data_IF_230395897822
#
_entry.id   IF_230395897822
#
_cell.length_a   1.000
_cell.length_b   1.000
_cell.length_c   1.000
_cell.angle_alpha   90.00
_cell.angle_beta   90.00
_cell.angle_gamma   90.00
#
_symmetry.space_group_name_H-M   'P 1'
#
loop_
_entity.id
_entity.type
_entity.pdbx_description
1 polymer ?
#
# COMPACT_ATOMS: atom_id res chain seq x y z
N UNK A 1 -22.43 20.74 24.98
CA UNK A 1 -23.02 20.30 23.73
C UNK A 1 -22.00 19.16 23.17
N UNK A 2 -22.50 17.79 23.22
CA UNK A 2 -22.34 16.69 23.17
C UNK A 2 -21.86 16.48 21.64
N UNK A 3 -20.90 16.45 21.17
CA UNK A 3 -20.60 16.28 19.51
C UNK A 3 -21.29 15.04 18.91
N UNK A 4 -22.51 14.76 18.29
CA UNK A 4 -22.84 13.97 17.92
C UNK A 4 -21.94 12.57 16.91
N UNK A 5 -21.38 11.70 17.33
CA UNK A 5 -20.68 10.78 16.94
C UNK A 5 -21.67 9.97 15.84
N UNK A 6 -22.71 9.93 15.94
CA UNK A 6 -23.69 9.05 14.87
C UNK A 6 -23.16 9.14 13.58
N UNK A 7 -21.97 10.07 12.79
CA UNK A 7 -21.35 9.60 11.38
C UNK A 7 -20.52 8.89 11.50
N UNK A 8 -19.95 7.81 12.26
CA UNK A 8 -19.65 6.76 11.87
C UNK A 8 -19.86 5.69 11.59
N UNK A 9 -19.95 5.31 10.03
CA UNK A 9 -20.44 4.94 8.91
C UNK A 9 -21.00 3.22 9.94
N UNK A 10 -22.25 2.98 9.61
CA UNK A 10 -22.45 1.75 9.92
C UNK A 10 -22.25 0.53 9.10
N UNK A 11 -21.15 0.54 8.11
CA UNK A 11 -20.41 -0.36 7.41
C UNK A 11 -18.76 -0.57 7.86
N UNK A 12 -18.99 -1.83 8.37
CA UNK A 12 -17.59 -2.52 8.85
C UNK A 12 -16.92 -2.97 7.99
N UNK A 13 -16.34 -2.37 7.03
CA UNK A 13 -15.22 -2.35 5.98
C UNK A 13 -14.21 -3.30 6.01
N UNK A 14 -13.76 -3.37 7.63
CA UNK A 14 -12.42 -4.93 8.10
C UNK A 14 -13.63 -6.36 8.20
N UNK A 15 -14.68 -6.67 7.74
CA UNK A 15 -15.01 -7.69 7.72
C UNK A 15 -15.91 -7.82 6.22
N UNK A 16 -15.15 -9.24 6.18
CA UNK A 16 -15.44 -10.62 4.83
C UNK A 16 -16.72 -10.60 4.80
N UNK A 17 -17.99 -10.31 5.24
CA UNK A 17 -19.32 -10.50 4.86
C UNK A 17 -19.65 -9.26 4.35
N UNK A 18 -19.11 -7.55 4.83
CA UNK A 18 -19.65 -6.48 3.98
C UNK A 18 -19.27 -6.57 2.39
N UNK A 19 -17.88 -7.37 2.32
CA UNK A 19 -17.09 -7.08 1.01
C UNK A 19 -17.83 -8.39 0.30
N UNK A 20 -18.22 -9.71 0.73
CA UNK A 20 -19.17 -10.68 0.16
C UNK A 20 -20.31 -10.01 -0.61
N UNK A 21 -21.29 -9.42 0.25
CA UNK A 21 -22.75 -9.13 0.10
C UNK A 21 -22.36 -7.62 -1.06
N UNK A 22 -21.22 -7.29 -0.91
CA UNK A 22 -20.88 -6.14 -2.09
C UNK A 22 -20.56 -6.55 -3.76
N UNK A 23 -19.74 -7.95 -3.11
CA UNK A 23 -19.70 -8.49 -4.61
C UNK A 23 -20.76 -9.26 -4.66
N UNK A 24 -21.53 -9.88 -4.29
CA UNK A 24 -22.28 -10.59 -4.71
C UNK A 24 -23.37 -9.77 -5.97
N UNK A 25 -23.39 -8.41 -5.79
CA UNK A 25 -24.33 -7.34 -6.08
C UNK A 25 -24.16 -6.44 -7.32
N UNK A 26 -22.18 -6.45 -7.26
CA UNK A 26 -21.61 -5.54 -7.80
C UNK A 26 -20.77 -6.60 -8.49
N UNK A 27 -20.77 -7.50 -9.97
CA UNK A 27 -20.03 -8.20 -10.25
C UNK A 27 -19.43 -7.35 -11.43
N UNK A 28 -19.41 -6.15 -12.06
CA UNK A 28 -17.89 -5.63 -12.37
C UNK A 28 -16.93 -5.08 -11.87
N UNK A 29 -16.09 -5.40 -12.85
CA UNK A 29 -14.25 -4.73 -11.69
C UNK A 29 -14.38 -3.53 -11.77
N UNK A 30 -13.70 -2.77 -10.28
CA UNK A 30 -14.23 -1.74 -9.98
C UNK A 30 -12.88 -1.15 -9.55
N UNK A 31 -12.22 0.04 -9.75
CA UNK A 31 -10.78 0.24 -9.52
C UNK A 31 -11.11 1.37 -8.67
N UNK A 32 -10.89 0.94 -7.04
CA UNK A 32 -10.48 2.24 -6.12
C UNK A 32 -9.35 3.19 -6.45
N UNK A 33 -9.50 4.14 -6.30
CA UNK A 33 -8.21 5.10 -6.33
C UNK A 33 -7.83 5.79 -7.63
N UNK A 34 -6.89 5.05 -8.38
CA UNK A 34 -6.40 4.66 -9.62
C UNK A 34 -6.58 3.73 -10.12
N UNK A 35 -6.73 4.36 -11.92
CA UNK A 35 -6.41 3.09 -12.69
C UNK A 35 -4.66 2.35 -13.24
N UNK A 36 -4.35 1.57 -13.21
CA UNK A 36 -3.22 0.78 -13.42
C UNK A 36 -2.33 2.07 -14.41
N UNK A 37 -3.06 2.55 -15.54
CA UNK A 37 -2.14 3.77 -16.58
C UNK A 37 -1.72 4.79 -16.09
N UNK A 38 -2.34 5.10 -14.59
CA UNK A 38 -1.94 6.52 -13.73
C UNK A 38 -0.69 6.08 -13.08
N UNK A 39 -0.85 4.27 -12.11
CA UNK A 39 0.27 4.16 -11.38
C UNK A 39 1.32 3.55 -12.13
N UNK A 40 1.38 2.94 -13.05
CA UNK A 40 2.30 2.15 -14.00
C UNK A 40 3.22 3.21 -14.26
N UNK A 41 3.86 4.55 -14.01
CA UNK A 41 4.86 4.94 -13.57
C UNK A 41 5.83 4.72 -13.24
N UNK A 42 5.00 4.64 -11.72
CA UNK A 42 5.98 4.87 -10.30
C UNK A 42 5.68 2.84 -9.96
N UNK A 43 4.75 2.09 -10.07
CA UNK A 43 5.10 0.33 -10.33
C UNK A 43 6.16 -0.13 -11.30
N UNK A 44 6.32 0.62 -12.44
CA UNK A 44 7.60 0.21 -13.31
C UNK A 44 9.23 0.95 -12.60
N UNK A 45 8.92 1.76 -11.86
CA UNK A 45 10.06 2.31 -11.37
C UNK A 45 10.41 1.41 -10.07
N UNK A 46 9.78 1.20 -9.48
CA UNK A 46 10.30 0.58 -8.24
C UNK A 46 9.70 -0.71 -8.30
N UNK A 47 9.48 -1.44 -9.08
CA UNK A 47 9.03 -3.15 -9.03
C UNK A 47 9.18 -3.74 -10.46
N UNK A 48 10.68 -4.39 -10.37
CA UNK A 48 10.73 -5.29 -12.05
C UNK A 48 9.51 -5.97 -12.30
N UNK A 49 9.50 -5.80 -13.02
CA UNK A 49 8.52 -7.35 -14.03
C UNK A 49 9.06 -8.90 -13.47
N UNK A 50 10.23 -8.76 -13.19
CA UNK A 50 10.29 -10.44 -13.02
C UNK A 50 10.23 -10.37 -10.87
N UNK A 51 9.55 -9.35 -10.35
CA UNK A 51 9.60 -9.47 -9.20
C UNK A 51 8.53 -10.37 -8.51
N UNK A 52 8.35 -11.21 -7.77
CA UNK A 52 7.30 -11.69 -7.10
C UNK A 52 6.54 -10.83 -6.01
N UNK A 53 5.57 -10.79 -6.61
CA UNK A 53 4.48 -9.27 -6.48
C UNK A 53 3.47 -10.13 -5.30
N UNK A 54 2.76 -9.71 -4.32
CA UNK A 54 1.61 -9.59 -3.58
C UNK A 54 0.47 -8.40 -3.84
N UNK A 55 -0.15 -8.87 -4.21
CA UNK A 55 -1.66 -7.94 -4.10
C UNK A 55 -2.55 -8.04 -2.80
N UNK A 56 -2.61 -7.13 -1.90
CA UNK A 56 -3.23 -7.10 -1.00
C UNK A 56 -4.14 -6.29 -0.74
N UNK A 57 -5.43 -7.10 -0.07
CA UNK A 57 -6.97 -6.88 -0.89
C UNK A 57 -7.16 -6.94 -2.08
N UNK A 58 -7.28 -7.60 -3.53
CA UNK A 58 -7.03 -7.44 -5.11
C UNK A 58 -8.32 -6.92 -5.12
N UNK A 59 -9.81 -7.27 -4.27
CA UNK A 59 -11.19 -7.79 -4.63
C UNK A 59 -11.22 -8.05 -6.23
N UNK A 60 -12.00 -7.04 -6.56
CA UNK A 60 -12.38 -7.73 -8.46
C UNK A 60 -11.55 -6.33 -9.11
N UNK A 61 -10.58 -5.74 -8.78
CA UNK A 61 -9.96 -4.64 -9.94
C UNK A 61 -9.22 -4.81 -10.31
N UNK A 62 -8.95 -4.29 -11.82
CA UNK A 62 -7.59 -4.80 -12.84
C UNK A 62 -6.58 -4.55 -12.88
N UNK A 63 -5.81 -4.03 -11.39
CA UNK A 63 -4.67 -3.49 -11.80
C UNK A 63 -3.82 -4.62 -11.63
N UNK A 64 -3.74 -5.83 -11.28
CA UNK A 64 -2.93 -7.08 -11.57
C UNK A 64 -3.10 -7.67 -12.80
N UNK A 65 -4.06 -7.80 -13.17
CA UNK A 65 -4.13 -8.28 -14.97
C UNK A 65 -3.47 -7.28 -15.73
N UNK A 66 -3.51 -5.56 -15.80
CA UNK A 66 -3.08 -4.75 -16.57
C UNK A 66 -1.40 -4.66 -15.92
N UNK A 67 -1.12 -5.20 -14.66
CA UNK A 67 0.26 -5.72 -14.76
C UNK A 67 0.81 -6.60 -15.68
N UNK A 68 -0.22 -7.81 -15.66
CA UNK A 68 0.59 -9.02 -16.48
C UNK A 68 0.70 -8.39 -18.08
N UNK A 69 -0.02 -7.55 -18.71
CA UNK A 69 -0.46 -7.33 -19.54
C UNK A 69 1.25 -6.16 -19.87
N UNK A 70 1.53 -5.47 -18.94
CA UNK A 70 2.83 -4.72 -18.98
C UNK A 70 4.05 -5.62 -18.66
N UNK A 71 3.83 -7.04 -18.65
CA UNK A 71 4.73 -8.01 -18.57
C UNK A 71 5.17 -8.71 -17.52
N UNK A 72 4.56 -8.45 -16.29
CA UNK A 72 4.97 -8.66 -14.75
C UNK A 72 4.20 -10.62 -14.90
N UNK A 73 5.69 -11.21 -13.99
CA UNK A 73 5.24 -12.76 -14.38
C UNK A 73 4.96 -13.29 -13.46
N UNK A 74 4.81 -12.60 -11.99
CA UNK A 74 4.13 -13.48 -10.86
C UNK A 74 3.37 -12.28 -9.66
N UNK A 75 2.21 -12.51 -10.30
CA UNK A 75 1.77 -11.68 -8.86
C UNK A 75 0.96 -13.10 -8.47
N UNK A 76 0.77 -12.61 -6.67
CA UNK A 76 -0.12 -13.37 -6.10
C UNK A 76 -1.14 -12.26 -5.41
N UNK A 77 -2.49 -12.91 -5.81
CA UNK A 77 -3.30 -11.79 -4.95
C UNK A 77 -4.21 -12.18 -3.67
N UNK A 78 -4.74 -11.90 -3.01
CA UNK A 78 -5.23 -12.08 -1.79
C UNK A 78 -6.34 -10.97 -1.42
N UNK A 79 -7.41 -11.16 -0.78
CA UNK A 79 -8.96 -11.06 -0.41
C UNK A 79 -9.23 -11.57 0.79
N UNK A 80 -10.01 -10.63 1.39
CA UNK A 80 -10.41 -12.06 2.70
C UNK A 80 -12.36 -12.29 2.50
N UNK A 81 -12.24 -11.81 0.74
CA UNK A 81 -13.72 -11.95 0.58
C UNK A 81 -13.89 -13.00 -0.62
N UNK A 82 -14.03 -14.22 0.58
CA UNK A 82 -13.87 -15.91 -0.94
C UNK A 82 -14.98 -15.58 -1.92
N UNK A 83 -15.76 -14.88 -2.60
CA UNK A 83 -16.48 -14.37 -3.37
C UNK A 83 -15.77 -13.48 -4.49
N UNK A 84 -14.83 -12.61 -4.32
CA UNK A 84 -14.06 -12.10 -4.63
C UNK A 84 -13.22 -12.65 -5.37
N UNK A 85 -12.70 -13.55 -4.75
CA UNK A 85 -11.35 -14.49 -4.90
C UNK A 85 -12.12 -15.64 -6.09
N UNK A 86 -13.27 -16.01 -5.86
CA UNK A 86 -13.88 -16.92 -6.74
C UNK A 86 -14.31 -16.28 -8.33
N UNK A 87 -14.56 -15.22 -8.19
CA UNK A 87 -14.99 -14.43 -9.44
C UNK A 87 -13.50 -14.39 -10.30
N UNK A 88 -12.70 -13.54 -9.58
CA UNK A 88 -11.46 -13.10 -10.10
C UNK A 88 -10.84 -14.74 -10.75
N UNK A 89 -10.84 -15.75 -9.44
CA UNK A 89 -10.22 -17.14 -10.15
C UNK A 89 -10.56 -17.52 -11.32
N UNK A 90 -12.13 -17.68 -11.58
CA UNK A 90 -12.75 -18.16 -12.69
C UNK A 90 -12.30 -17.20 -13.97
N UNK A 91 -12.20 -16.11 -13.52
CA UNK A 91 -12.25 -14.94 -15.08
C UNK A 91 -11.15 -15.28 -15.80
N UNK A 92 -9.87 -15.64 -14.84
CA UNK A 92 -8.22 -15.35 -15.11
C UNK A 92 -7.67 -16.59 -15.10
N UNK A 93 -8.65 -17.74 -14.89
CA UNK A 93 -8.08 -19.58 -14.85
C UNK A 93 -6.78 -19.21 -16.09
N UNK A 94 -6.79 -18.83 -17.08
CA UNK A 94 -6.28 -18.72 -18.36
C UNK A 94 -5.04 -17.66 -17.85
N UNK A 95 -4.49 -17.30 -17.33
CA UNK A 95 -3.94 -16.19 -16.84
C UNK A 95 -2.54 -17.19 -15.93
N UNK A 96 -1.58 -17.74 -15.97
CA UNK A 96 -0.81 -18.59 -15.33
C UNK A 96 0.15 -17.40 -14.60
N UNK A 97 0.00 -16.30 -14.53
CA UNK A 97 0.87 -15.27 -14.28
C UNK A 97 0.50 -14.83 -12.77
N UNK A 98 -1.07 -14.74 -13.10
CA UNK A 98 -1.89 -14.41 -11.54
C UNK A 98 -2.39 -15.56 -10.68
N UNK A 99 -2.21 -15.82 -9.20
CA UNK A 99 -2.54 -16.89 -8.75
C UNK A 99 -3.74 -15.70 -7.95
N UNK A 100 -4.57 -16.55 -7.20
CA UNK A 100 -5.77 -15.98 -6.32
C UNK A 100 -6.12 -16.48 -5.15
N UNK A 101 -5.63 -16.11 -3.68
CA UNK A 101 -6.23 -16.90 -2.40
C UNK A 101 -6.88 -16.37 -1.36
N UNK A 102 -8.43 -16.48 -0.81
CA UNK A 102 -8.44 -15.89 0.24
C UNK A 102 -7.68 -16.01 0.98
N UNK A 103 -7.79 -15.08 1.86
CA UNK A 103 -6.54 -14.65 3.14
C UNK A 103 -6.58 -13.46 3.62
N UNK A 104 -6.73 -13.40 5.09
CA UNK A 104 -6.92 -12.06 5.89
C UNK A 104 -5.48 -11.37 5.80
N UNK A 105 -5.58 -10.15 5.29
CA UNK A 105 -4.43 -9.60 5.14
C UNK A 105 -3.82 -8.72 6.82
N UNK A 106 -4.39 -9.01 7.93
CA UNK A 106 -3.94 -9.34 9.44
C UNK A 106 -3.00 -10.62 9.65
N UNK A 107 -3.14 -11.73 8.52
CA UNK A 107 -2.06 -13.11 9.13
C UNK A 107 -2.42 -13.64 7.67
N UNK A 108 -0.84 -13.29 7.41
CA UNK A 108 -0.71 -14.46 6.37
C UNK A 108 0.65 -14.95 6.41
N UNK A 109 0.55 -16.04 7.72
CA UNK A 109 1.42 -16.47 8.10
C UNK A 109 2.05 -17.98 7.17
N UNK A 110 0.94 -17.86 6.31
CA UNK A 110 0.89 -18.93 5.04
C UNK A 110 2.42 -18.94 4.16
N UNK A 111 2.96 -17.52 4.24
CA UNK A 111 3.85 -17.15 3.37
C UNK A 111 5.11 -17.18 4.44
N UNK A 112 5.98 -17.73 4.04
CA UNK A 112 7.25 -17.91 4.67
C UNK A 112 7.84 -16.16 4.82
N UNK A 113 8.51 -15.97 5.66
CA UNK A 113 9.24 -14.39 6.06
C UNK A 113 10.19 -14.25 5.01
N UNK A 114 10.17 -12.91 4.00
CA UNK A 114 11.25 -12.35 2.90
C UNK A 114 10.61 -12.95 1.55
N UNK A 115 9.51 -13.60 1.37
CA UNK A 115 8.89 -14.14 0.29
C UNK A 115 8.53 -13.27 -0.83
N UNK A 116 8.65 -11.95 -0.47
CA UNK A 116 8.28 -10.88 -1.54
C UNK A 116 9.36 -10.51 -1.84
N UNK A 117 9.30 -9.87 -3.23
CA UNK A 117 10.51 -8.50 -3.71
C UNK A 117 9.12 -7.47 -3.51
N UNK A 118 7.90 -7.24 -3.62
CA UNK A 118 7.18 -6.24 -3.74
C UNK A 118 5.53 -6.70 -3.05
N UNK A 119 5.18 -6.09 -2.08
CA UNK A 119 3.42 -5.59 -1.16
C UNK A 119 2.93 -4.51 -2.26
N UNK A 120 1.79 -4.79 -2.83
CA UNK A 120 0.98 -3.66 -3.51
C UNK A 120 -0.02 -3.89 -2.75
N UNK A 121 -0.96 -2.73 -1.79
CA UNK A 121 -2.26 -2.38 -1.29
C UNK A 121 -2.32 -0.84 -1.88
N UNK A 122 -3.69 -1.34 -2.52
CA UNK A 122 -4.39 0.00 -3.03
C UNK A 122 -6.16 -0.44 -2.68
N UNK A 123 -6.01 0.80 -1.36
CA UNK A 123 -7.42 1.03 -0.64
C UNK A 123 -7.64 -0.56 0.90
N UNK A 124 -6.62 -1.15 0.77
CA UNK A 124 -6.83 -2.25 1.81
C UNK A 124 -6.61 -1.89 3.00
N UNK A 125 -5.75 -1.03 3.43
CA UNK A 125 -5.57 -0.56 4.66
C UNK A 125 -6.38 0.68 5.07
N UNK A 126 -6.84 1.74 3.97
CA UNK A 126 -8.11 2.14 4.49
C UNK A 126 -9.34 1.78 4.88
N UNK A 127 -9.67 0.33 4.45
CA UNK A 127 -10.76 -0.67 4.52
C UNK A 127 -10.85 -0.72 6.00
N UNK A 128 -9.22 -1.20 6.17
CA UNK A 128 -9.07 -1.78 7.71
C UNK A 128 -9.13 -0.85 8.83
N UNK A 129 -8.67 0.68 8.10
CA UNK A 129 -8.84 1.83 9.10
C UNK A 129 -10.56 2.35 9.40
N UNK A 130 -11.36 1.82 8.86
CA UNK A 130 -12.60 2.48 9.09
C UNK A 130 -13.68 1.24 9.70
N UNK A 131 -12.47 0.00 10.06
CA UNK A 131 -13.29 -1.28 10.91
C UNK A 131 -12.96 -0.51 12.44
N UNK A 132 -14.43 -1.29 13.26
CA UNK A 132 -14.18 -1.09 14.72
C UNK A 132 -12.72 -1.18 15.51
N UNK A 133 -11.35 -2.28 15.17
CA UNK A 133 -10.11 -2.61 15.75
C UNK A 133 -9.81 -1.57 14.32
N UNK A 134 -9.77 -0.69 13.81
CA UNK A 134 -8.45 -0.12 13.22
C UNK A 134 -7.42 -0.11 13.53
N UNK A 135 -7.14 0.20 14.96
CA UNK A 135 -5.55 0.29 15.13
C UNK A 135 -5.01 -0.93 15.29
N UNK A 136 -5.59 -1.67 15.64
CA UNK A 136 -4.55 -3.22 15.73
C UNK A 136 -4.66 -4.02 14.84
N UNK A 137 -5.81 -3.48 13.79
CA UNK A 137 -5.73 -4.07 12.40
C UNK A 137 -4.57 -3.74 11.63
N UNK A 138 -4.33 -2.55 11.45
CA UNK A 138 -3.40 -1.85 10.61
C UNK A 138 -2.14 -2.14 10.87
N UNK A 139 -1.78 -2.26 12.68
CA UNK A 139 -0.95 -2.87 12.92
C UNK A 139 -0.19 -4.48 12.68
N UNK A 140 -1.33 -4.85 12.70
CA UNK A 140 -1.09 -6.28 12.12
C UNK A 140 -0.79 -6.46 10.80
N UNK A 141 -1.50 -5.85 9.76
CA UNK A 141 -1.40 -6.28 8.48
C UNK A 141 -0.39 -5.43 8.00
N UNK A 142 0.66 -4.16 8.28
CA UNK A 142 1.79 -3.35 8.04
C UNK A 142 2.88 -4.22 8.77
N UNK A 143 2.73 -5.03 9.53
CA UNK A 143 3.66 -6.54 10.46
C UNK A 143 4.05 -7.31 9.50
N UNK A 144 3.07 -8.07 8.87
CA UNK A 144 2.53 -8.97 8.01
C UNK A 144 3.59 -8.34 6.85
N UNK A 145 3.08 -7.66 6.24
CA UNK A 145 3.86 -6.74 5.21
C UNK A 145 5.39 -6.62 5.17
N UNK A 146 5.42 -5.72 6.66
CA UNK A 146 7.11 -5.78 6.73
C UNK A 146 7.52 -7.44 7.16
N UNK A 147 7.67 -8.38 7.40
CA UNK A 147 7.97 -10.01 8.05
C UNK A 147 7.62 -10.68 6.09
N UNK A 148 7.03 -10.31 5.02
CA UNK A 148 7.14 -10.84 4.12
C UNK A 148 8.00 -10.30 2.77
N UNK A 149 8.33 -8.63 3.25
CA UNK A 149 9.01 -8.23 2.24
C UNK A 149 10.71 -8.95 2.46
N UNK A 150 11.31 -8.89 1.46
CA UNK A 150 13.00 -9.22 1.40
C UNK A 150 13.09 -7.79 2.04
N UNK A 151 14.49 -7.68 2.40
CA UNK A 151 15.49 -6.75 2.19
C UNK A 151 15.77 -6.32 1.34
N UNK A 152 15.47 -4.77 0.49
CA UNK A 152 15.67 -3.82 -0.67
C UNK A 152 14.18 -4.23 -1.42
N UNK A 153 13.10 -4.88 -0.83
CA UNK A 153 11.90 -4.79 -1.33
C UNK A 153 10.87 -3.99 -1.31
N UNK A 154 9.87 -3.94 -2.03
CA UNK A 154 9.13 -2.47 -2.41
C UNK A 154 7.54 -2.34 -1.65
N UNK A 155 7.46 -1.94 -0.71
CA UNK A 155 5.68 -1.90 -0.37
C UNK A 155 5.62 -0.68 -1.26
N UNK A 156 4.20 -1.01 -1.47
CA UNK A 156 3.27 0.13 -2.63
C UNK A 156 2.22 0.70 -1.87
N UNK A 157 2.29 1.80 -1.11
CA UNK A 157 0.68 1.88 -0.33
C UNK A 157 0.04 2.89 -1.61
N UNK A 158 -1.52 2.76 -2.25
CA UNK A 158 -1.94 3.68 -2.69
C UNK A 158 -3.01 4.28 -2.22
N UNK A 159 -3.41 5.08 -1.40
CA UNK A 159 -4.31 5.92 -0.27
C UNK A 159 -5.11 6.95 -0.66
N UNK A 160 -6.49 6.93 -0.10
CA UNK A 160 -6.56 8.36 0.14
C UNK A 160 -6.35 9.23 1.79
N UNK A 161 -5.23 8.26 2.20
CA UNK A 161 -4.99 9.09 3.57
C UNK A 161 -3.72 9.83 3.37
N UNK A 162 -3.82 11.05 3.71
CA UNK A 162 -2.56 12.04 3.83
C UNK A 162 -1.82 11.73 4.44
N UNK A 163 -0.21 12.40 4.35
CA UNK A 163 0.71 11.84 5.43
C UNK A 163 1.04 12.12 6.69
N UNK A 164 -0.11 12.95 6.98
CA UNK A 164 -0.27 13.47 8.72
C UNK A 164 -0.73 12.36 9.36
N UNK A 165 -1.85 11.71 8.79
CA UNK A 165 -2.91 10.08 9.00
C UNK A 165 -2.03 9.35 8.79
N UNK A 166 -1.00 9.12 7.70
CA UNK A 166 -0.51 8.08 7.24
C UNK A 166 0.53 7.52 7.84
N UNK A 167 1.38 8.51 7.70
CA UNK A 167 2.62 8.18 8.74
C UNK A 167 2.63 7.89 9.73
N UNK A 168 2.19 8.10 11.03
CA UNK A 168 2.17 7.49 12.44
C UNK A 168 1.57 6.00 12.53
N UNK A 169 1.38 5.45 10.87
CA UNK A 169 1.35 3.95 10.67
C UNK A 169 2.40 3.14 10.44
N UNK A 170 2.96 3.74 9.55
CA UNK A 170 4.51 3.55 8.34
C UNK A 170 5.47 3.63 9.50
N UNK A 171 5.75 4.68 10.18
CA UNK A 171 7.17 5.29 10.55
C UNK A 171 7.57 4.07 11.99
N UNK A 172 6.90 3.05 11.98
CA UNK A 172 7.15 2.04 13.37
C UNK A 172 8.70 1.73 12.72
N UNK A 173 9.25 1.38 13.99
CA UNK A 173 10.76 1.03 13.42
C UNK A 173 10.84 0.07 13.24
N UNK A 174 10.33 -0.98 13.88
CA UNK A 174 10.46 -2.80 13.41
C UNK A 174 9.73 -2.83 11.91
N UNK A 175 9.33 -1.72 11.28
CA UNK A 175 9.61 -2.14 9.77
C UNK A 175 10.83 -1.43 8.82
N UNK A 176 11.57 -0.97 9.36
CA UNK A 176 13.13 -0.69 9.27
C UNK A 176 12.98 -0.09 7.68
N UNK A 177 11.95 0.70 6.58
CA UNK A 177 12.06 0.90 5.61
C UNK A 177 12.00 2.42 5.47
N UNK A 178 12.65 2.44 3.90
CA UNK A 178 12.82 4.61 3.75
C UNK A 178 11.71 4.36 3.21
N UNK A 179 10.73 5.68 3.49
CA UNK A 179 9.23 5.82 2.65
C UNK A 179 9.69 7.05 1.78
N UNK A 180 8.93 7.14 0.11
CA UNK A 180 8.38 8.11 -0.52
C UNK A 180 7.65 8.57 -0.82
N UNK A 181 7.19 9.59 -1.20
CA UNK A 181 5.71 10.10 -1.00
C UNK A 181 5.64 10.51 -2.33
N UNK A 182 4.88 10.40 -3.06
CA UNK A 182 4.21 10.47 -4.38
C UNK A 182 2.38 11.10 -3.75
N UNK A 183 2.19 12.86 -4.80
CA UNK A 183 0.94 13.07 -4.50
C UNK A 183 0.57 12.94 -6.18
N UNK A 184 -0.54 12.44 -6.42
CA UNK A 184 -1.54 12.60 -7.65
C UNK A 184 -2.57 12.68 -7.75
N UNK A 185 -3.00 13.83 -8.87
CA UNK A 185 -4.94 13.82 -8.56
C UNK A 185 -5.47 12.95 -9.24
N UNK A 186 -6.57 13.12 -8.69
CA UNK A 186 -7.74 11.39 -9.33
C UNK A 186 -7.80 11.74 -10.86
N UNK A 187 -8.12 10.46 -10.66
CA UNK A 187 -8.99 10.30 -12.39
C UNK A 187 -10.14 11.54 -12.52
N UNK A 188 -9.71 11.97 -13.78
CA UNK A 188 -10.58 12.90 -14.46
C UNK A 188 -10.51 14.55 -13.67
N UNK A 189 -9.13 14.76 -12.89
CA UNK A 189 -9.11 15.70 -12.68
C UNK A 189 -8.63 16.67 -13.91
N UNK A 190 -8.73 18.18 -13.93
CA UNK A 190 -8.47 19.18 -14.59
C UNK A 190 -7.83 20.23 -14.23
N UNK A 191 -6.36 20.12 -14.45
CA UNK A 191 -6.06 21.09 -14.17
C UNK A 191 -6.62 22.33 -14.56
N UNK A 192 -6.64 23.71 -13.69
CA UNK A 192 -7.30 24.93 -13.59
C UNK A 192 -5.65 25.83 -14.80
N UNK A 193 -5.76 26.18 -16.02
CA UNK A 193 -4.95 26.80 -17.04
C UNK A 193 -4.31 26.18 -17.54
N UNK A 194 -4.40 24.86 -18.02
CA UNK A 194 -3.88 23.99 -18.87
C UNK A 194 -2.85 23.43 -19.36
N UNK A 195 -2.15 24.01 -17.71
CA UNK A 195 -0.57 23.64 -17.94
C UNK A 195 -0.50 21.90 -17.79
N UNK A 196 0.52 21.29 -18.51
CA UNK A 196 0.70 19.82 -18.77
C UNK A 196 2.10 19.83 -18.13
N UNK A 197 2.09 20.36 -16.69
CA UNK A 197 3.49 20.22 -15.76
C UNK A 197 3.67 18.55 -15.19
N UNK A 198 4.31 17.33 -15.46
CA UNK A 198 3.97 16.26 -14.78
C UNK A 198 5.17 16.23 -13.57
N UNK A 199 4.63 17.32 -13.05
CA UNK A 199 5.16 17.18 -11.42
C UNK A 199 4.63 16.20 -10.36
N UNK A 200 3.92 15.65 -10.63
CA UNK A 200 3.34 14.68 -9.78
C UNK A 200 4.17 13.14 -9.91
N UNK A 201 4.68 12.72 -10.85
CA UNK A 201 5.88 12.03 -11.15
C UNK A 201 7.11 12.40 -10.22
N UNK A 202 7.53 13.65 -9.61
CA UNK A 202 8.48 13.84 -8.79
C UNK A 202 8.33 13.43 -7.43
N UNK A 203 8.98 12.68 -6.35
CA UNK A 203 9.18 12.74 -5.01
C UNK A 203 8.27 13.98 -4.57
N UNK A 204 7.60 13.74 -3.66
CA UNK A 204 7.62 15.08 -2.95
C UNK A 204 8.12 14.88 -0.77
N UNK A 205 9.11 15.71 -0.65
CA UNK A 205 9.47 16.05 0.67
C UNK A 205 8.49 15.66 1.54
N UNK A 206 8.94 14.98 2.49
CA UNK A 206 8.39 15.12 3.57
C UNK A 206 8.95 14.79 5.53
N UNK A 207 8.58 15.27 6.19
CA UNK A 207 9.39 14.96 7.38
C UNK A 207 8.94 13.37 8.14
N UNK A 208 9.48 13.15 8.95
CA UNK A 208 9.14 11.67 9.91
C UNK A 208 7.98 12.05 9.93
N UNK A 209 7.33 13.19 10.66
CA UNK A 209 6.39 12.93 11.31
C UNK A 209 5.19 12.98 9.91
N UNK A 210 5.28 13.12 8.74
CA UNK A 210 3.96 13.39 7.85
C UNK A 210 3.73 14.72 7.62
N UNK A 211 4.62 15.66 7.63
CA UNK A 211 4.58 17.15 7.32
C UNK A 211 4.72 17.51 6.06
N UNK A 212 4.54 18.05 5.24
CA UNK A 212 4.65 18.62 3.98
C UNK A 212 5.29 20.19 4.06
N UNK A 213 5.80 20.24 3.18
CA UNK A 213 6.65 21.89 3.11
C UNK A 213 6.01 22.70 3.00
N UNK A 214 6.31 24.01 3.92
CA UNK A 214 4.90 25.02 4.20
C UNK A 214 4.35 25.80 2.92
N UNK A 215 5.27 25.44 1.54
CA UNK A 215 4.79 26.00 0.20
C UNK A 215 4.74 25.23 -0.39
N UNK A 216 4.49 23.97 -0.12
CA UNK A 216 3.56 22.69 -0.88
C UNK A 216 2.34 23.12 -0.81
N UNK A 217 1.73 23.30 -2.41
CA UNK A 217 0.21 23.25 -2.45
C UNK A 217 -0.17 22.39 -3.38
N UNK A 218 -1.22 21.49 -2.89
CA UNK A 218 -1.66 20.47 -3.67
C UNK A 218 -2.42 21.04 -4.86
N UNK A 219 -2.27 19.82 -5.72
CA UNK A 219 -2.94 20.38 -7.52
C UNK A 219 -4.63 20.07 -6.97
N UNK A 220 -4.48 19.19 -6.82
CA UNK A 220 -6.06 18.44 -6.17
C UNK A 220 -6.32 18.55 -4.97
N UNK A 221 -7.30 18.92 -4.20
CA UNK A 221 -7.45 18.65 -2.29
C UNK A 221 -7.82 17.96 -2.20
N UNK A 222 -7.71 17.06 -2.93
CA UNK A 222 -8.65 15.43 -2.83
C UNK A 222 -7.86 14.17 -3.28
N UNK A 223 -6.41 14.80 -3.93
CA UNK A 223 -5.23 14.16 -4.77
C UNK A 223 -5.11 12.53 -3.88
N UNK A 224 -4.66 11.86 -4.26
CA UNK A 224 -3.88 10.20 -4.05
C UNK A 224 -3.12 9.95 -3.66
N UNK A 225 -2.67 9.30 -2.69
CA UNK A 225 -0.72 9.82 -1.93
C UNK A 225 -0.72 8.40 -2.55
N UNK A 226 0.98 7.73 -3.22
CA UNK A 226 1.61 7.18 -2.93
C UNK A 226 2.77 6.53 -2.07
N UNK A 227 2.73 5.86 -1.41
CA UNK A 227 3.82 5.85 0.00
C UNK A 227 4.61 4.53 -0.52
N UNK A 228 5.46 4.62 -1.33
CA UNK A 228 7.23 3.93 -1.66
C UNK A 228 7.94 3.56 -0.37
N UNK A 229 7.49 2.61 0.16
CA UNK A 229 8.43 2.10 1.59
C UNK A 229 9.12 0.97 0.88
N UNK A 230 10.84 1.04 1.07
CA UNK A 230 11.57 0.32 0.49
C UNK A 230 12.27 -0.56 1.73
N UNK A 231 12.61 -1.47 2.19
CA UNK A 231 12.60 -2.38 3.24
C UNK A 231 14.45 -2.00 3.26
N UNK A 232 14.97 -2.01 4.12
CA UNK A 232 16.01 -1.64 4.42
C UNK A 232 17.03 -2.89 5.01
N UNK A 233 18.29 -3.12 4.29
CA UNK A 233 19.36 -4.31 4.79
C UNK A 233 19.45 -4.14 6.53
N UNK A 234 19.31 -5.28 7.01
CA UNK A 234 19.41 -5.82 8.36
C UNK A 234 20.90 -5.02 8.67
N UNK A 235 21.38 -5.16 7.79
CA UNK A 235 23.08 -5.09 8.02
C UNK A 235 23.08 -3.37 7.75
N UNK A 236 22.53 -2.79 7.63
CA UNK A 236 23.11 -1.40 7.90
C UNK A 236 23.07 -0.24 8.62
N UNK A 237 22.61 -1.10 10.19
CA UNK A 237 22.49 -0.66 11.02
C UNK A 237 23.65 -0.89 11.94
N UNK A 238 24.94 -1.58 11.12
CA UNK A 238 26.09 -1.30 12.29
C UNK A 238 26.90 -0.35 11.92
N UNK A 239 26.96 0.43 10.82
CA UNK A 239 27.83 1.14 10.40
C UNK A 239 28.06 2.45 10.91
N UNK A 240 26.80 2.80 12.17
CA UNK A 240 26.88 4.37 13.11
C UNK A 240 26.83 3.99 14.35
N UNK A 241 28.04 3.03 14.84
CA UNK A 241 28.41 2.68 16.13
C UNK A 241 29.81 3.51 16.20
N UNK A 242 30.37 4.64 15.58
CA UNK A 242 31.57 4.81 15.64
C UNK A 242 31.74 4.92 17.13
N UNK A 243 32.54 4.47 17.36
CA UNK A 243 33.68 4.42 18.47
C UNK A 243 34.10 5.74 18.58
N UNK A 244 34.15 6.06 20.02
CA UNK A 244 34.60 6.83 21.10
C UNK A 244 35.36 5.89 22.16
N UNK A 245 36.83 5.85 22.55
CA UNK A 245 37.47 5.35 23.00
C UNK A 245 37.18 5.18 24.98
N UNK A 246 37.77 3.76 25.16
CA UNK A 246 37.83 3.68 26.87
C UNK A 246 39.28 4.87 27.15
N UNK A 247 38.94 5.89 28.05
CA UNK A 247 40.35 6.24 28.33
C UNK A 247 40.52 5.83 29.66
N UNK A 248 41.54 4.55 29.63
CA UNK A 248 42.30 4.35 30.56
C UNK A 248 43.25 5.37 31.68
N UNK A 249 43.43 4.63 32.21
CA UNK A 249 44.13 5.04 34.03
C UNK A 249 43.94 6.43 34.40
N UNK A 250 44.10 6.33 35.78
CA UNK A 250 45.05 5.29 36.92
C UNK A 250 44.84 6.33 37.93
N UNK A 251 44.70 5.24 39.50
CA UNK A 251 44.70 5.95 40.71
C UNK A 251 43.53 6.38 41.02
#
# INVERSE_FOLDING_TARGET
MYRDVSSCNTYNYGDALYWDARYVQEAESFDWYQHYSSLRPFVRRYIPTSSRVLMVGCGNALMSENMVEDGYENITNIDISSVAIDIMRRKYEHVHQLNYMEMDARDMSFFPDKSFDAVVDKGTLDSLMCGSDASISSVRMLGEVSRLLKPGGIYMLITYGDPKVRMPHLTRSIYNWKIILYIIPRPGFEKPGGSSSNSHLEPVPISDTGVLPADFVLEDPDSHFIYVCKKMDETAEVSDISSYPLIADAL
#
